data_IF_299355395116
#
_entry.id   IF_299355395116
#
_cell.length_a   1.000
_cell.length_b   1.000
_cell.length_c   1.000
_cell.angle_alpha   90.00
_cell.angle_beta   90.00
_cell.angle_gamma   90.00
#
_symmetry.space_group_name_H-M   'P 1'
#
loop_
_entity.id
_entity.type
_entity.pdbx_description
1 polymer ?
#
# COMPACT_ATOMS: atom_id res chain seq x y z
N UNK A 1 15.40 -21.63 -2.58
CA UNK A 1 13.84 -20.58 -2.59
C UNK A 1 13.40 -21.11 -1.32
N UNK A 2 13.09 -20.61 -0.45
CA UNK A 2 12.16 -20.91 0.61
C UNK A 2 10.82 -21.08 0.21
N UNK A 3 9.79 -22.22 0.71
CA UNK A 3 8.82 -22.83 0.07
C UNK A 3 7.45 -21.52 0.45
N UNK A 4 6.53 -21.22 0.13
CA UNK A 4 5.60 -20.54 0.44
C UNK A 4 4.82 -20.83 1.85
N UNK A 5 5.05 -21.55 1.99
CA UNK A 5 3.74 -21.83 3.40
C UNK A 5 4.77 -21.74 4.51
N UNK A 6 5.89 -21.76 4.69
CA UNK A 6 7.30 -21.42 5.12
C UNK A 6 7.34 -20.17 5.24
N UNK A 7 7.52 -19.31 4.25
CA UNK A 7 7.79 -17.97 4.00
C UNK A 7 6.28 -17.02 4.89
N UNK A 8 5.07 -18.40 4.89
CA UNK A 8 3.92 -17.23 5.49
C UNK A 8 3.85 -17.61 6.82
N UNK A 9 4.72 -18.43 7.84
CA UNK A 9 4.83 -18.97 8.85
C UNK A 9 6.02 -17.98 9.40
N UNK A 10 6.85 -17.79 9.08
CA UNK A 10 7.77 -16.92 8.88
C UNK A 10 7.83 -15.37 8.90
N UNK A 11 6.93 -14.78 7.99
CA UNK A 11 6.98 -13.77 8.06
C UNK A 11 5.71 -12.96 8.84
N UNK A 12 4.95 -14.34 9.28
CA UNK A 12 3.63 -14.31 10.42
C UNK A 12 4.49 -13.73 11.86
N UNK A 13 5.25 -14.68 12.23
CA UNK A 13 6.32 -14.68 13.43
C UNK A 13 6.91 -13.29 13.36
N UNK A 14 7.74 -13.06 12.39
CA UNK A 14 8.27 -11.37 12.16
C UNK A 14 7.20 -10.17 12.21
N UNK A 15 6.04 -10.47 11.56
CA UNK A 15 4.78 -9.12 12.10
C UNK A 15 4.74 -9.27 13.42
N UNK A 16 3.83 -10.75 14.17
CA UNK A 16 3.64 -10.57 15.42
C UNK A 16 4.45 -10.43 16.73
N UNK A 17 6.12 -10.14 16.09
CA UNK A 17 6.70 -10.27 17.26
C UNK A 17 7.58 -9.28 17.52
N UNK A 18 8.37 -9.27 18.44
CA UNK A 18 8.93 -7.78 18.96
C UNK A 18 9.35 -6.79 18.01
N UNK A 19 9.25 -5.60 17.87
CA UNK A 19 9.99 -4.35 16.89
C UNK A 19 11.61 -4.40 17.53
N UNK A 20 12.43 -4.84 16.71
CA UNK A 20 13.80 -4.65 17.16
C UNK A 20 14.40 -5.19 15.87
N UNK A 21 16.10 -4.96 16.24
CA UNK A 21 17.26 -5.07 15.11
C UNK A 21 17.00 -6.54 14.24
N UNK A 22 16.79 -7.70 15.15
CA UNK A 22 16.78 -9.20 14.53
C UNK A 22 15.44 -9.03 13.84
N UNK A 23 14.24 -8.77 13.95
CA UNK A 23 13.15 -9.16 13.75
C UNK A 23 13.35 -7.91 12.29
N UNK A 24 13.66 -6.85 12.55
CA UNK A 24 13.51 -6.16 10.83
C UNK A 24 14.44 -6.86 10.52
N UNK A 25 15.22 -7.08 10.67
CA UNK A 25 16.53 -7.93 9.21
C UNK A 25 15.95 -9.17 8.47
N UNK A 26 15.31 -10.01 9.76
CA UNK A 26 14.37 -11.44 9.13
C UNK A 26 13.15 -10.60 8.45
N UNK A 27 12.45 -9.53 8.59
CA UNK A 27 11.38 -9.49 7.63
C UNK A 27 12.35 -8.92 6.19
N UNK A 28 13.25 -7.64 6.17
CA UNK A 28 13.57 -7.41 4.97
C UNK A 28 14.41 -8.74 4.13
N UNK A 29 15.16 -9.69 5.15
CA UNK A 29 15.45 -10.74 4.05
C UNK A 29 13.93 -11.23 3.12
N UNK A 30 13.17 -12.12 4.29
CA UNK A 30 12.10 -12.19 3.56
C UNK A 30 11.19 -11.76 2.39
N UNK A 31 11.16 -10.34 3.01
CA UNK A 31 10.87 -9.48 1.55
C UNK A 31 11.68 -9.83 0.11
N UNK A 32 13.02 -9.92 0.40
CA UNK A 32 14.06 -10.29 -0.70
C UNK A 32 13.73 -11.48 -1.34
N UNK A 33 13.80 -12.47 -0.54
CA UNK A 33 13.34 -13.94 -1.00
C UNK A 33 12.06 -14.25 -1.88
N UNK A 34 10.80 -13.31 -1.63
CA UNK A 34 9.57 -13.29 -2.42
C UNK A 34 9.94 -13.61 -4.04
N UNK A 35 10.66 -13.56 -4.42
CA UNK A 35 11.13 -13.71 -6.20
C UNK A 35 10.09 -14.56 -6.87
N UNK A 36 9.61 -13.96 -7.56
CA UNK A 36 8.77 -14.60 -8.84
C UNK A 36 7.52 -14.69 -9.13
N UNK A 37 6.86 -15.12 -7.67
CA UNK A 37 5.67 -15.37 -7.80
C UNK A 37 4.72 -14.38 -6.71
N UNK A 38 4.62 -13.58 -6.59
CA UNK A 38 4.02 -12.57 -5.75
C UNK A 38 2.50 -12.15 -5.76
N UNK A 39 1.57 -13.48 -5.40
CA UNK A 39 0.19 -14.04 -5.54
C UNK A 39 -0.67 -13.08 -4.43
N UNK A 40 -1.40 -13.33 -4.64
CA UNK A 40 -2.62 -11.98 -3.38
C UNK A 40 -2.25 -12.23 -2.28
N UNK A 41 -1.85 -13.14 -1.57
CA UNK A 41 -1.69 -13.42 -0.27
C UNK A 41 -0.56 -12.93 -0.10
N UNK A 42 0.54 -13.41 -0.77
CA UNK A 42 1.99 -12.75 -0.24
C UNK A 42 1.56 -10.82 -0.71
N UNK A 43 0.64 -10.21 -1.42
CA UNK A 43 0.65 -8.77 -1.61
C UNK A 43 -0.29 -8.59 -0.49
N UNK A 44 -1.07 -8.69 0.15
CA UNK A 44 -2.19 -8.65 1.40
C UNK A 44 -1.26 -8.38 2.46
N UNK A 45 -0.56 -9.55 2.78
CA UNK A 45 0.91 -9.18 3.89
C UNK A 45 1.46 -8.49 3.96
N UNK A 46 2.02 -8.12 2.88
CA UNK A 46 3.45 -6.75 2.23
C UNK A 46 2.05 -5.31 2.53
N UNK A 47 0.99 -5.37 2.04
CA UNK A 47 0.04 -4.46 2.34
C UNK A 47 0.10 -4.10 3.91
N UNK A 48 -0.44 -5.26 4.56
CA UNK A 48 -0.73 -5.18 6.12
C UNK A 48 0.18 -5.02 6.45
N UNK A 49 1.39 -4.80 6.45
CA UNK A 49 2.83 -4.25 7.00
C UNK A 49 2.95 -3.25 6.91
N UNK A 50 2.11 -2.69 6.15
CA UNK A 50 2.57 -0.65 6.51
C UNK A 50 1.57 0.21 7.61
N UNK A 51 0.38 -0.84 8.28
CA UNK A 51 -0.51 -0.58 9.34
C UNK A 51 0.56 -0.64 10.99
N UNK A 52 1.51 -1.29 10.52
CA UNK A 52 2.69 -1.27 11.47
C UNK A 52 4.01 -1.22 11.30
N UNK A 53 4.76 -0.20 10.45
CA UNK A 53 5.51 -0.48 9.78
C UNK A 53 7.34 -0.50 10.22
N UNK A 54 7.67 -1.08 9.91
CA UNK A 54 9.20 -1.10 10.15
C UNK A 54 10.13 0.07 9.92
N UNK A 55 11.42 0.32 9.73
CA UNK A 55 12.31 1.33 9.55
C UNK A 55 12.38 1.78 8.19
N UNK A 56 12.21 3.02 8.03
CA UNK A 56 11.90 2.57 6.28
C UNK A 56 13.00 2.72 5.23
N UNK A 57 13.82 2.10 5.46
CA UNK A 57 14.87 1.16 4.66
C UNK A 57 13.98 -0.18 4.40
N UNK A 58 13.75 -0.66 5.48
CA UNK A 58 13.05 -1.85 5.15
C UNK A 58 11.43 -1.67 4.63
N UNK A 59 10.57 -0.74 4.61
CA UNK A 59 9.58 -0.70 4.00
C UNK A 59 9.78 -0.37 2.58
N UNK A 60 11.09 0.08 2.26
CA UNK A 60 11.48 0.27 0.65
C UNK A 60 11.62 -0.59 0.15
N UNK A 61 11.76 -1.88 0.82
CA UNK A 61 12.13 -3.58 0.14
C UNK A 61 11.05 -3.87 -0.36
N UNK A 62 9.67 -3.38 0.52
CA UNK A 62 8.37 -3.77 0.45
C UNK A 62 7.60 -3.03 -1.01
N UNK A 63 7.95 -1.62 -0.83
CA UNK A 63 7.36 -0.86 -1.64
C UNK A 63 8.31 -1.31 -3.57
N UNK A 64 9.41 -1.92 -2.88
CA UNK A 64 10.19 -2.18 -4.79
C UNK A 64 9.39 -3.60 -5.04
N UNK A 65 9.32 -4.32 -4.06
CA UNK A 65 8.33 -5.17 -4.08
C UNK A 65 7.07 -5.76 -4.81
N UNK A 66 6.25 -4.32 -4.28
CA UNK A 66 4.98 -4.09 -4.78
C UNK A 66 4.81 -3.26 -6.13
N UNK A 67 6.32 -2.72 -6.42
CA UNK A 67 6.16 -2.06 -8.02
C UNK A 67 5.61 -3.19 -9.15
N UNK A 68 6.43 -4.59 -9.11
CA UNK A 68 6.24 -5.57 -9.74
C UNK A 68 5.00 -6.20 -9.68
N UNK A 69 4.30 -5.83 -8.66
CA UNK A 69 2.63 -6.04 -8.76
C UNK A 69 1.81 -5.66 -9.57
N UNK A 70 1.40 -6.21 -10.43
CA UNK A 70 0.21 -5.86 -11.45
C UNK A 70 -1.40 -4.70 -10.89
N UNK A 71 -1.35 -3.90 -11.59
CA UNK A 71 -2.38 -2.40 -10.85
C UNK A 71 -3.68 -3.87 -10.32
N UNK A 72 -4.10 -4.36 -10.76
CA UNK A 72 -5.54 -5.01 -10.16
C UNK A 72 -4.92 -5.33 -8.84
N UNK A 73 -4.03 -6.50 -8.95
CA UNK A 73 -3.91 -7.12 -7.76
C UNK A 73 -3.07 -6.41 -6.37
N UNK A 74 -2.52 -4.63 -6.88
CA UNK A 74 -2.13 -3.86 -5.82
C UNK A 74 -3.38 -3.24 -5.47
N UNK A 75 -4.24 -2.59 -6.33
CA UNK A 75 -5.16 -1.75 -5.80
C UNK A 75 -6.40 -3.24 -5.18
N UNK A 76 -6.39 -4.04 -5.65
CA UNK A 76 -7.61 -4.86 -4.75
C UNK A 76 -6.77 -4.84 -3.56
N UNK A 77 -5.64 -5.51 -3.11
CA UNK A 77 -5.21 -5.66 -1.82
C UNK A 77 -4.68 -4.45 -0.70
N UNK A 78 -4.57 -3.32 -1.66
CA UNK A 78 -4.26 -1.60 -0.88
C UNK A 78 -5.18 -1.53 -0.38
N UNK A 79 -6.43 -1.35 -1.00
CA UNK A 79 -8.05 -1.03 -0.76
C UNK A 79 -8.84 -1.89 0.86
N UNK A 80 -7.86 -3.11 1.16
CA UNK A 80 -8.76 -3.57 2.53
C UNK A 80 -7.91 -2.57 3.43
N UNK A 81 -6.83 -2.07 3.09
CA UNK A 81 -6.11 -1.47 4.03
C UNK A 81 -6.54 -0.05 4.28
N UNK A 82 -6.43 0.59 2.97
CA UNK A 82 -6.78 1.91 3.07
C UNK A 82 -6.94 3.21 3.75
N UNK A 83 -8.72 2.87 4.24
CA UNK A 83 -9.18 3.34 5.10
C UNK A 83 -8.63 3.48 6.12
N UNK A 84 -7.99 2.76 6.86
CA UNK A 84 -7.07 2.79 8.10
C UNK A 84 -5.83 2.81 7.87
N UNK A 85 -5.24 2.90 6.89
CA UNK A 85 -3.82 3.35 6.59
C UNK A 85 -4.13 4.89 6.47
N UNK A 86 -4.73 5.79 5.59
CA UNK A 86 -5.51 7.02 5.94
C UNK A 86 -5.65 7.76 7.31
N UNK A 87 -5.57 7.28 8.21
CA UNK A 87 -6.18 7.55 9.39
C UNK A 87 -4.86 7.43 10.09
N UNK A 88 -4.31 6.66 10.13
CA UNK A 88 -3.03 6.45 11.10
C UNK A 88 -1.77 7.31 10.38
N UNK A 89 -1.62 7.44 9.42
CA UNK A 89 -0.75 7.97 8.62
C UNK A 89 -0.79 8.26 7.05
N UNK A 90 -1.73 8.80 6.94
CA UNK A 90 -2.21 9.99 5.90
C UNK A 90 -1.05 9.95 4.98
N UNK A 91 0.24 10.28 5.03
CA UNK A 91 1.50 10.43 4.25
C UNK A 91 1.50 9.12 3.47
N UNK A 92 1.71 8.00 3.93
CA UNK A 92 2.04 6.48 3.83
C UNK A 92 0.83 6.09 2.59
N UNK A 93 0.00 6.46 3.20
CA UNK A 93 -1.23 6.24 2.56
C UNK A 93 -1.45 6.64 1.24
N UNK A 94 -1.38 8.51 1.25
CA UNK A 94 -1.23 9.20 -0.33
C UNK A 94 -0.25 8.28 -1.14
N UNK A 95 1.07 7.97 -0.37
CA UNK A 95 2.44 7.91 -1.68
C UNK A 95 2.02 6.08 -2.09
N UNK A 96 1.46 5.39 -1.26
CA UNK A 96 0.83 4.05 -1.87
C UNK A 96 0.19 4.37 -2.36
N UNK A 97 -0.98 5.45 -2.81
CA UNK A 97 -2.41 5.28 -3.47
C UNK A 97 -1.76 5.74 -4.69
N UNK A 98 -0.60 6.49 -5.13
CA UNK A 98 0.05 6.90 -6.17
C UNK A 98 0.69 5.61 -6.73
N UNK A 99 0.20 4.70 -6.67
CA UNK A 99 0.78 2.94 -7.36
C UNK A 99 2.68 3.45 -8.00
N UNK A 100 3.37 2.83 -6.93
CA UNK A 100 5.04 2.89 -6.82
C UNK A 100 5.42 2.69 -8.05
N UNK A 101 6.02 3.45 -9.00
CA UNK A 101 6.48 2.57 -9.97
C UNK A 101 6.28 2.90 -11.59
N UNK A 102 4.77 3.73 -11.50
CA UNK A 102 3.81 3.78 -12.27
C UNK A 102 3.09 4.85 -12.94
N UNK A 103 2.92 5.76 -14.15
CA UNK A 103 2.21 6.55 -13.69
C UNK A 103 1.01 6.77 -14.24
N UNK A 104 -0.06 6.83 -13.23
CA UNK A 104 -1.46 6.80 -13.46
C UNK A 104 -2.03 7.62 -14.08
N UNK A 105 -2.45 6.97 -14.85
CA UNK A 105 -3.49 8.06 -16.00
C UNK A 105 -4.79 8.50 -16.02
N UNK A 106 -5.44 8.75 -16.55
CA UNK A 106 -6.80 9.40 -16.14
C UNK A 106 -7.88 8.09 -15.88
N UNK A 107 -7.88 7.11 -16.72
CA UNK A 107 -8.48 5.89 -16.57
C UNK A 107 -8.73 5.29 -15.37
N UNK A 108 -7.03 5.70 -14.93
CA UNK A 108 -6.83 4.58 -13.68
C UNK A 108 -7.22 5.52 -12.34
N UNK A 109 -7.39 6.76 -12.80
CA UNK A 109 -8.03 8.22 -11.47
C UNK A 109 -9.53 7.58 -11.49
N UNK A 110 -10.12 7.04 -12.54
CA UNK A 110 -11.46 7.05 -12.63
C UNK A 110 -11.86 6.09 -12.16
N UNK A 111 -11.33 4.56 -12.51
CA UNK A 111 -11.14 3.23 -11.42
C UNK A 111 -11.14 3.72 -10.02
N UNK A 112 -9.66 4.17 -9.32
CA UNK A 112 -9.10 4.61 -8.17
C UNK A 112 -10.38 4.66 -7.37
N UNK A 113 -10.94 6.62 -7.97
CA UNK A 113 -12.11 6.94 -7.75
C UNK A 113 -13.67 6.14 -7.51
N UNK A 114 -13.75 4.97 -8.26
CA UNK A 114 -14.83 4.23 -7.94
C UNK A 114 -14.54 3.32 -6.80
N UNK A 115 -12.92 2.60 -7.09
CA UNK A 115 -12.84 1.49 -5.26
C UNK A 115 -13.11 2.58 -4.33
N UNK A 116 -12.76 3.59 -4.15
CA UNK A 116 -12.52 4.77 -2.87
C UNK A 116 -14.46 4.41 -2.72
N UNK A 117 -15.34 5.09 -3.57
CA UNK A 117 -16.67 4.80 -3.74
C UNK A 117 -17.51 3.62 -2.93
N UNK A 118 -16.96 3.02 -3.62
CA UNK A 118 -17.31 1.48 -3.45
C UNK A 118 -17.01 0.71 -1.96
N UNK A 119 -15.65 1.53 -1.48
CA UNK A 119 -15.35 1.01 0.22
C UNK A 119 -16.39 1.77 0.85
N UNK A 120 -16.70 3.38 0.30
CA UNK A 120 -17.54 4.15 1.42
C UNK A 120 -18.54 5.04 0.87
N UNK A 121 -19.39 4.25 -0.07
CA UNK A 121 -20.57 4.83 -0.86
C UNK A 121 -21.20 6.48 0.13
N UNK A 122 -21.49 6.81 1.32
CA UNK A 122 -21.11 8.14 2.15
C UNK A 122 -20.57 9.05 1.57
N UNK A 123 -19.24 8.79 0.77
CA UNK A 123 -18.08 9.85 0.86
C UNK A 123 -17.51 10.64 2.12
N UNK A 124 -17.69 9.85 2.72
CA UNK A 124 -16.78 10.30 3.92
C UNK A 124 -15.34 9.89 3.77
N UNK A 125 -14.45 9.23 3.31
CA UNK A 125 -13.51 8.51 2.93
C UNK A 125 -13.45 9.63 1.44
N UNK A 126 -13.31 9.67 0.73
CA UNK A 126 -13.06 10.35 -0.49
C UNK A 126 -13.32 11.83 0.27
N UNK A 127 -14.12 13.09 1.21
CA UNK A 127 -14.17 13.63 1.85
C UNK A 127 -12.37 13.62 2.73
N UNK A 128 -11.97 12.66 2.83
CA UNK A 128 -10.94 12.76 3.90
C UNK A 128 -9.13 12.76 2.86
N UNK A 129 -10.17 12.07 1.91
CA UNK A 129 -8.79 12.22 0.76
C UNK A 129 -8.21 13.45 0.36
N UNK A 130 -9.57 14.22 -0.34
CA UNK A 130 -9.58 15.94 -0.12
C UNK A 130 -9.10 16.26 0.58
N UNK A 131 -9.10 15.99 1.80
CA UNK A 131 -9.17 17.24 2.71
C UNK A 131 -7.07 16.86 2.65
N UNK A 132 -6.72 15.78 2.92
CA UNK A 132 -5.87 15.26 2.80
C UNK A 132 -4.45 15.71 1.46
N UNK A 133 -4.89 15.55 0.27
CA UNK A 133 -4.73 15.85 -1.45
C UNK A 133 -4.62 17.86 -0.89
N UNK A 134 -5.51 18.51 -0.19
CA UNK A 134 -6.01 20.47 0.20
C UNK A 134 -4.48 20.45 1.19
N UNK A 135 -4.29 19.59 2.44
CA UNK A 135 -3.46 20.41 3.78
C UNK A 135 -2.12 20.14 2.88
N UNK A 136 -1.67 18.83 2.04
CA UNK A 136 -0.66 18.69 1.26
C UNK A 136 -0.45 19.62 0.07
N UNK A 137 -1.41 20.14 0.21
CA UNK A 137 -0.61 21.50 -1.26
C UNK A 137 -1.03 20.33 -2.64
N UNK A 138 -1.51 19.56 -2.87
CA UNK A 138 -1.05 18.47 -3.59
C UNK A 138 -2.28 18.75 -4.88
N UNK A 139 -3.13 19.98 -4.71
CA UNK A 139 -4.12 19.94 -5.71
C UNK A 139 -3.64 20.35 -7.40
N UNK A 140 -2.40 20.79 -7.64
CA UNK A 140 -1.75 21.19 -8.35
C UNK A 140 -1.10 20.22 -9.03
N UNK A 141 -0.98 18.96 -8.39
CA UNK A 141 0.21 17.68 -8.89
C UNK A 141 -0.55 16.43 -9.66
N UNK A 142 -0.44 16.20 -10.38
CA UNK A 142 -1.13 14.29 -10.69
C UNK A 142 -0.15 13.12 -9.68
N UNK A 143 -1.11 12.61 -9.51
CA UNK A 143 -1.96 12.18 -10.08
C UNK A 143 -3.44 12.85 -9.06
N UNK A 144 -3.17 13.73 -8.10
CA UNK A 144 -3.98 13.91 -6.79
C UNK A 144 -5.02 15.25 -7.48
N UNK A 145 -4.42 16.23 -8.75
CA UNK A 145 -5.09 16.86 -8.73
C UNK A 145 -6.62 16.40 -9.52
N UNK A 146 -5.84 15.04 -10.25
CA UNK A 146 -7.41 14.73 -10.86
C UNK A 146 -8.11 13.95 -10.15
N UNK A 147 -7.87 13.30 -8.85
CA UNK A 147 -8.36 13.03 -7.93
C UNK A 147 -9.22 13.10 -7.44
N UNK A 148 -8.51 14.51 -7.21
CA UNK A 148 -9.47 15.96 -6.13
C UNK A 148 -10.78 15.94 -6.84
N UNK A 149 -10.48 16.53 -8.17
CA UNK A 149 -11.61 16.64 -8.69
C UNK A 149 -12.57 15.50 -9.48
N UNK A 150 -12.28 14.45 -9.47
CA UNK A 150 -13.05 13.35 -9.33
C UNK A 150 -14.42 13.38 -8.39
N UNK A 151 -15.30 13.70 -9.32
CA UNK A 151 -16.71 13.27 -8.54
C UNK A 151 -17.29 11.89 -8.11
#
# INVERSE_FOLDING_TARGET
MIDKAQWIIEISEVLNGPRNRTTEKTFHKLIYETQQNVDSEIVDIIMTSFLNPFESSVMQACITTLSGVDFERYYKSYFKIFPQLLRKDPNNALCLLNYPGFELKHRHIKKIGKMIKDIDPSGSLKSEVDYQISYWNLKNDEPWSSLYHFA
#
